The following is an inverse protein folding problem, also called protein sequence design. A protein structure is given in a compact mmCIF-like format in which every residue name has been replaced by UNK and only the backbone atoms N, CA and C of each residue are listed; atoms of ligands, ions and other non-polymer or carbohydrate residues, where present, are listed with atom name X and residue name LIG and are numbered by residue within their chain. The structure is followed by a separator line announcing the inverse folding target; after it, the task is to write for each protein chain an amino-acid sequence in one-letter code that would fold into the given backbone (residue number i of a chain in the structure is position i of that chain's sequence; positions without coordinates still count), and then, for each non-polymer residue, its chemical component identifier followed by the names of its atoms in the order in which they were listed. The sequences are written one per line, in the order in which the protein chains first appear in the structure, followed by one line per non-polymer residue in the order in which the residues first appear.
data_IF_116792654358
#
_entry.id   IF_116792654358
#
_cell.length_a   1.000
_cell.length_b   1.000
_cell.length_c   1.000
_cell.angle_alpha   90.00
_cell.angle_beta   90.00
_cell.angle_gamma   90.00
#
_symmetry.space_group_name_H-M   'P 1'
#
loop_
_entity.id
_entity.type
_entity.pdbx_description
1 polymer ?
#
# COMPACT_ATOMS: atom_id res chain seq x y z
N UNK A 1 32.96 -34.46 75.48
CA UNK A 1 33.54 -33.56 74.56
C UNK A 1 32.29 -33.82 73.33
N UNK A 2 30.98 -33.32 73.17
CA UNK A 2 30.75 -33.12 71.48
C UNK A 2 30.15 -31.93 71.08
N UNK A 3 30.50 -31.40 70.22
CA UNK A 3 30.34 -30.09 70.12
C UNK A 3 28.62 -30.16 69.39
N UNK A 4 28.06 -28.87 69.80
CA UNK A 4 26.89 -28.51 69.24
C UNK A 4 26.98 -28.12 67.53
N UNK A 5 26.15 -28.05 66.49
CA UNK A 5 26.44 -27.65 65.06
C UNK A 5 24.83 -27.06 65.10
N UNK A 6 25.47 -25.86 65.27
CA UNK A 6 24.30 -24.62 64.49
C UNK A 6 24.55 -24.46 63.21
N UNK A 7 23.45 -25.19 62.58
CA UNK A 7 23.22 -24.55 60.85
C UNK A 7 22.28 -23.65 61.10
N UNK A 8 23.24 -22.32 60.47
CA UNK A 8 22.91 -21.60 59.70
C UNK A 8 22.05 -21.51 58.40
N UNK A 9 20.97 -21.33 58.40
CA UNK A 9 19.62 -20.73 57.22
C UNK A 9 19.95 -19.60 56.60
N UNK A 10 20.74 -19.62 55.33
CA UNK A 10 20.74 -18.20 54.39
C UNK A 10 19.33 -18.34 53.54
N UNK A 11 19.01 -17.16 53.75
CA UNK A 11 17.82 -16.67 52.64
C UNK A 11 18.42 -16.24 51.96
N UNK A 12 18.16 -16.30 50.88
CA UNK A 12 18.69 -15.73 49.41
C UNK A 12 17.31 -15.19 48.58
N UNK A 13 17.10 -13.59 48.77
CA UNK A 13 16.27 -13.20 48.16
C UNK A 13 15.69 -12.73 46.92
N UNK A 14 15.53 -13.57 46.20
CA UNK A 14 16.03 -13.17 44.45
C UNK A 14 14.90 -12.06 44.55
N UNK A 15 15.64 -11.03 44.23
CA UNK A 15 14.44 -9.90 43.55
C UNK A 15 14.38 -10.18 41.73
N UNK A 16 13.16 -10.43 41.63
CA UNK A 16 12.78 -10.08 40.02
C UNK A 16 12.76 -8.28 39.86
N UNK A 17 13.48 -8.11 38.83
CA UNK A 17 13.21 -6.52 38.57
C UNK A 17 12.72 -6.99 37.17
N UNK A 18 10.99 -6.90 37.55
CA UNK A 18 10.32 -6.49 35.96
C UNK A 18 11.04 -5.39 35.12
N UNK A 19 11.51 -5.92 33.94
CA UNK A 19 12.16 -4.80 33.08
C UNK A 19 10.50 -4.76 32.72
N UNK A 20 9.77 -3.83 32.66
CA UNK A 20 8.57 -3.70 31.78
C UNK A 20 8.87 -3.64 30.42
N UNK A 21 9.09 -4.14 29.40
CA UNK A 21 9.41 -4.05 28.06
C UNK A 21 8.81 -2.49 27.59
N UNK A 22 9.36 -1.42 27.00
CA UNK A 22 9.09 -0.42 26.79
C UNK A 22 7.90 -0.90 25.27
N UNK A 23 7.03 -0.69 25.20
CA UNK A 23 5.96 -0.60 23.83
C UNK A 23 6.39 -0.28 22.84
N UNK A 24 6.01 -1.29 21.86
CA UNK A 24 6.82 -1.05 20.94
C UNK A 24 6.19 0.10 19.49
N UNK A 25 7.12 1.09 19.28
CA UNK A 25 6.35 2.27 18.84
C UNK A 25 6.95 2.26 17.52
N UNK A 26 6.07 2.07 16.50
CA UNK A 26 6.86 2.06 15.23
C UNK A 26 6.48 3.65 13.95
N UNK A 27 7.24 4.34 13.90
CA UNK A 27 6.97 5.45 12.82
C UNK A 27 6.12 5.26 11.62
N UNK A 28 5.03 5.97 11.69
CA UNK A 28 4.56 5.91 10.53
C UNK A 28 4.27 7.48 9.77
N UNK A 29 4.83 6.88 8.58
CA UNK A 29 4.98 8.02 7.34
C UNK A 29 3.31 8.23 6.62
N UNK A 30 2.79 9.33 6.28
CA UNK A 30 1.62 9.70 6.42
C UNK A 30 1.66 10.46 4.62
N UNK A 31 1.01 9.97 3.53
CA UNK A 31 1.00 10.76 2.65
C UNK A 31 0.23 11.74 2.57
N UNK A 32 -0.15 12.67 1.58
CA UNK A 32 -1.38 13.43 1.91
C UNK A 32 -1.69 14.26 0.35
N UNK A 33 -2.80 14.63 0.02
CA UNK A 33 -3.16 15.48 -0.77
C UNK A 33 -2.70 16.99 -0.54
N UNK A 34 -2.18 17.31 0.36
CA UNK A 34 -1.87 18.62 0.23
C UNK A 34 -0.16 18.60 0.33
N UNK A 35 0.52 19.97 1.15
CA UNK A 35 1.74 19.89 0.55
C UNK A 35 2.87 19.72 1.58
N UNK A 36 2.53 18.21 2.53
CA UNK A 36 3.49 17.89 3.26
C UNK A 36 3.41 16.09 3.63
N UNK A 37 4.64 15.67 3.98
CA UNK A 37 4.42 14.59 4.41
C UNK A 37 4.12 14.48 6.19
N UNK A 38 3.50 13.85 6.57
CA UNK A 38 3.46 13.69 8.11
C UNK A 38 3.96 12.48 8.81
N UNK A 39 4.60 12.49 9.90
CA UNK A 39 5.08 11.36 10.99
C UNK A 39 3.67 11.32 12.14
N UNK A 40 3.72 10.05 12.29
CA UNK A 40 3.11 9.81 13.48
C UNK A 40 3.91 8.38 14.34
N UNK A 41 3.89 8.45 15.74
CA UNK A 41 4.36 7.38 16.32
C UNK A 41 3.31 5.84 16.38
N UNK A 42 2.69 4.87 16.07
CA UNK A 42 2.09 3.96 16.43
C UNK A 42 2.41 2.93 17.63
N UNK A 43 1.96 2.89 18.89
CA UNK A 43 1.96 2.16 19.62
C UNK A 43 1.32 0.64 18.71
N UNK A 44 2.00 -0.26 18.87
CA UNK A 44 1.98 -1.64 18.67
C UNK A 44 0.75 -2.27 19.42
N UNK A 45 0.80 -2.00 20.86
CA UNK A 45 0.19 -2.69 22.07
C UNK A 45 -0.91 -2.42 22.27
N UNK A 46 -1.49 -1.20 22.41
CA UNK A 46 -2.67 0.01 22.32
C UNK A 46 -3.32 0.16 21.91
N UNK A 47 -2.42 -0.14 20.48
CA UNK A 47 -3.79 0.77 18.64
C UNK A 47 -3.34 1.90 18.66
N UNK A 48 -2.85 2.79 19.40
CA UNK A 48 -3.29 4.04 19.55
C UNK A 48 -1.88 4.86 18.84
N UNK A 49 -2.23 6.55 18.24
CA UNK A 49 -1.49 7.31 17.32
C UNK A 49 -1.12 8.22 18.18
N UNK A 50 0.40 8.55 18.34
CA UNK A 50 0.89 10.25 18.07
C UNK A 50 0.20 11.19 17.66
N UNK A 51 0.04 12.74 17.60
CA UNK A 51 -0.09 13.75 16.65
C UNK A 51 0.94 13.60 15.92
N UNK A 52 0.28 13.98 14.86
CA UNK A 52 1.07 13.85 13.51
C UNK A 52 1.64 15.03 13.13
N UNK A 53 3.09 15.11 12.84
CA UNK A 53 3.79 16.06 12.63
C UNK A 53 4.24 16.11 11.39
N UNK A 54 4.34 17.39 10.41
CA UNK A 54 5.01 17.35 9.25
C UNK A 54 6.42 17.17 9.55
N UNK A 55 7.25 16.36 8.74
CA UNK A 55 8.04 15.79 8.51
C UNK A 55 9.24 16.10 7.09
N UNK A 56 8.13 16.51 5.99
CA UNK A 56 8.76 17.04 4.66
C UNK A 56 7.83 17.82 4.39
N UNK A 57 8.14 19.06 3.50
CA UNK A 57 7.32 19.90 2.56
C UNK A 57 7.42 19.23 0.89
N UNK A 58 6.61 19.19 0.82
CA UNK A 58 6.60 18.32 -0.67
C UNK A 58 4.98 18.68 -1.43
N UNK A 59 4.84 18.88 -2.48
CA UNK A 59 3.71 19.10 -3.13
C UNK A 59 3.15 17.59 -3.31
N UNK A 60 1.58 17.28 -2.65
CA UNK A 60 0.32 16.22 -3.08
C UNK A 60 1.60 15.02 -2.49
N UNK A 61 1.71 14.74 -1.91
CA UNK A 61 2.90 13.40 -2.02
C UNK A 61 1.78 11.90 -1.34
N UNK A 62 0.84 11.79 -2.37
CA UNK A 62 -0.53 11.28 -2.26
C UNK A 62 0.22 9.81 -2.39
N UNK A 63 0.91 9.34 -2.97
CA UNK A 63 1.84 8.19 -2.21
C UNK A 63 2.97 7.91 -2.04
N UNK A 64 3.26 6.84 -1.34
CA UNK A 64 4.95 6.45 -0.72
C UNK A 64 5.21 5.15 -0.64
N UNK A 65 6.59 5.41 -0.62
CA UNK A 65 7.14 3.61 -0.83
C UNK A 65 8.46 4.20 0.06
N UNK A 66 8.83 3.19 1.25
CA UNK A 66 9.90 2.92 1.81
C UNK A 66 11.19 1.94 1.14
N UNK A 67 12.19 2.43 1.41
CA UNK A 67 12.99 1.01 0.51
C UNK A 67 13.34 0.09 1.29
N UNK A 68 13.53 -1.09 0.78
CA UNK A 68 13.38 -2.42 1.25
C UNK A 68 14.68 -2.41 2.56
N UNK A 69 16.01 -2.29 2.04
CA UNK A 69 16.80 -2.12 2.98
C UNK A 69 17.49 -1.00 3.53
N UNK A 70 17.55 0.30 2.61
CA UNK A 70 18.22 1.69 3.00
C UNK A 70 17.09 3.05 4.09
N UNK A 71 17.91 3.40 4.84
CA UNK A 71 16.88 4.18 4.85
C UNK A 71 16.01 5.63 4.41
N UNK A 72 15.32 5.20 3.28
CA UNK A 72 14.88 5.66 1.89
C UNK A 72 13.88 5.78 1.65
N UNK A 73 12.76 7.08 1.45
CA UNK A 73 11.98 6.85 1.36
C UNK A 73 11.59 7.64 -0.33
N UNK A 74 10.63 7.02 -0.99
CA UNK A 74 10.07 7.45 -2.44
C UNK A 74 8.72 8.14 -2.15
N UNK A 75 8.60 9.50 -2.14
CA UNK A 75 7.21 9.67 -2.84
C UNK A 75 6.79 10.54 -3.95
N UNK A 76 5.92 10.38 -4.71
CA UNK A 76 5.09 10.99 -5.69
C UNK A 76 5.02 12.15 -5.53
N UNK A 77 4.83 12.95 -6.68
CA UNK A 77 4.22 14.39 -6.06
C UNK A 77 2.85 14.49 -7.24
N UNK A 78 1.78 14.14 -7.04
CA UNK A 78 0.97 13.87 -7.56
C UNK A 78 0.19 15.62 -8.82
N UNK A 79 1.23 16.12 -9.27
CA UNK A 79 0.84 17.06 -9.78
C UNK A 79 0.35 16.68 -11.58
N UNK A 80 -0.32 17.31 -12.22
CA UNK A 80 -0.52 17.86 -13.79
C UNK A 80 0.22 18.85 -14.53
N UNK A 81 0.95 18.16 -15.72
CA UNK A 81 1.64 19.12 -16.15
C UNK A 81 1.37 20.11 -16.89
N UNK A 82 1.77 21.34 -16.84
CA UNK A 82 1.39 22.77 -17.65
C UNK A 82 0.60 23.35 -16.37
N UNK A 83 -0.17 22.59 -15.46
CA UNK A 83 -1.04 23.48 -14.03
C UNK A 83 -0.35 23.83 -13.11
N UNK A 84 0.52 23.10 -12.81
CA UNK A 84 1.26 23.75 -11.74
C UNK A 84 3.32 23.68 -11.66
N UNK A 85 3.30 24.79 -10.42
CA UNK A 85 5.14 25.27 -10.36
C UNK A 85 5.43 23.83 -9.61
N UNK A 86 6.61 23.27 -10.00
CA UNK A 86 7.16 21.98 -9.63
C UNK A 86 6.94 20.53 -10.37
N UNK A 87 6.00 20.43 -11.31
CA UNK A 87 5.74 19.64 -12.16
C UNK A 87 5.50 18.07 -11.63
N UNK A 88 4.61 17.37 -12.54
CA UNK A 88 4.67 15.63 -11.66
C UNK A 88 5.96 14.64 -11.69
N UNK A 89 6.15 14.60 -10.81
CA UNK A 89 7.49 13.91 -10.09
C UNK A 89 7.68 12.60 -9.23
N UNK A 90 8.95 11.97 -9.20
CA UNK A 90 9.47 10.91 -8.32
C UNK A 90 10.18 11.89 -6.98
N UNK A 91 10.16 11.96 -5.81
CA UNK A 91 11.12 12.70 -4.79
C UNK A 91 11.19 11.67 -3.78
N UNK A 92 13.05 11.61 -3.91
CA UNK A 92 13.77 10.53 -2.81
C UNK A 92 13.58 11.22 -1.60
N UNK A 93 13.76 10.78 -0.58
CA UNK A 93 14.40 11.66 0.38
C UNK A 93 15.09 10.27 1.80
N UNK A 94 16.07 10.96 2.10
CA UNK A 94 16.73 10.19 3.37
C UNK A 94 15.54 10.36 4.96
N UNK A 95 15.33 9.21 5.35
CA UNK A 95 15.06 9.12 6.44
C UNK A 95 16.45 9.31 7.79
N UNK A 96 15.99 10.54 8.35
CA UNK A 96 16.66 10.22 9.88
C UNK A 96 15.92 9.06 10.42
N UNK A 97 17.06 8.37 11.16
CA UNK A 97 16.60 7.31 11.92
C UNK A 97 16.01 7.00 12.98
N UNK A 98 16.30 7.76 13.65
CA UNK A 98 16.31 8.82 15.31
C UNK A 98 14.92 9.56 15.01
N UNK A 99 14.89 10.70 14.51
CA UNK A 99 14.46 11.74 14.80
C UNK A 99 12.57 11.27 13.77
N UNK A 100 12.96 10.82 12.65
CA UNK A 100 12.01 10.28 11.73
C UNK A 100 11.54 11.41 11.12
N UNK A 101 13.00 12.54 10.74
CA UNK A 101 12.66 13.76 9.68
C UNK A 101 13.34 13.36 8.39
N UNK A 102 12.44 14.16 7.54
CA UNK A 102 12.79 13.36 6.12
C UNK A 102 13.64 14.46 5.23
N UNK A 103 14.89 14.33 5.30
CA UNK A 103 15.75 15.02 4.21
C UNK A 103 16.01 15.34 2.61
N UNK A 104 15.19 15.70 1.90
CA UNK A 104 15.29 15.95 0.42
C UNK A 104 16.59 15.44 -0.04
N UNK A 105 16.61 14.53 -0.96
CA UNK A 105 18.04 13.88 -1.40
C UNK A 105 18.30 14.55 -2.85
N UNK A 106 17.25 14.44 -3.76
CA UNK A 106 16.57 14.80 -4.79
C UNK A 106 15.09 14.63 -5.73
N UNK A 107 15.20 14.74 -6.77
CA UNK A 107 13.58 14.82 -7.86
C UNK A 107 13.78 14.68 -8.77
N UNK A 108 13.30 13.94 -9.74
CA UNK A 108 12.93 13.86 -10.97
C UNK A 108 11.81 13.78 -11.60
N UNK A 109 11.86 14.30 -13.19
CA UNK A 109 10.30 14.12 -13.54
C UNK A 109 9.94 12.68 -14.05
N UNK A 110 8.48 12.18 -13.33
CA UNK A 110 7.85 11.48 -13.06
C UNK A 110 8.11 10.65 -14.72
N UNK A 111 8.19 11.23 -15.26
CA UNK A 111 8.11 10.41 -17.14
C UNK A 111 6.36 11.14 -17.64
N UNK A 112 5.69 11.04 -17.06
CA UNK A 112 4.63 10.94 -17.41
C UNK A 112 3.33 11.92 -16.77
N UNK A 113 2.13 12.03 -17.04
CA UNK A 113 1.25 13.32 -16.39
C UNK A 113 0.36 12.85 -14.75
N UNK A 114 0.13 13.19 -13.88
CA UNK A 114 -0.11 12.53 -12.55
C UNK A 114 0.02 11.52 -12.04
N UNK A 115 1.42 11.36 -11.43
CA UNK A 115 2.07 10.27 -11.37
C UNK A 115 1.33 9.93 -9.91
N UNK A 116 0.49 9.10 -9.49
CA UNK A 116 -0.03 8.58 -8.52
C UNK A 116 0.33 7.12 -7.54
N UNK A 117 0.99 6.58 -8.04
CA UNK A 117 1.71 5.22 -7.26
C UNK A 117 3.25 5.30 -7.34
N UNK A 118 3.97 4.59 -6.84
CA UNK A 118 5.39 4.68 -6.95
C UNK A 118 5.48 3.08 -6.11
N UNK A 119 5.94 2.22 -6.46
CA UNK A 119 7.26 0.90 -5.58
C UNK A 119 8.50 1.08 -6.06
N UNK A 120 9.31 0.49 -5.26
CA UNK A 120 10.85 -0.22 -5.06
C UNK A 120 10.46 -1.55 -5.01
N UNK A 121 11.46 -2.16 -6.38
CA UNK A 121 11.78 -3.07 -6.40
C UNK A 121 12.59 -3.98 -5.10
N UNK A 122 12.69 -5.24 -4.77
CA UNK A 122 12.74 -6.28 -3.62
C UNK A 122 14.22 -6.28 -3.47
N UNK A 123 15.16 -5.59 -4.71
CA UNK A 123 16.65 -5.76 -4.55
C UNK A 123 16.93 -3.99 -4.35
N UNK A 124 15.64 -3.22 -4.25
CA UNK A 124 16.13 -1.71 -3.80
C UNK A 124 16.41 -1.00 -5.39
N UNK A 125 16.80 -1.77 -6.51
CA UNK A 125 17.92 -1.19 -7.51
C UNK A 125 16.75 -0.03 -8.73
N UNK A 126 15.33 0.15 -8.46
CA UNK A 126 14.63 0.47 -9.59
C UNK A 126 12.93 0.81 -8.52
N UNK A 127 12.61 1.80 -9.22
CA UNK A 127 11.60 2.68 -8.71
C UNK A 127 10.71 2.76 -10.04
N UNK A 128 9.82 2.42 -9.91
CA UNK A 128 8.56 2.11 -10.99
C UNK A 128 7.09 2.98 -10.90
N UNK A 129 6.75 4.05 -11.38
CA UNK A 129 5.92 4.72 -10.91
C UNK A 129 4.23 4.53 -12.42
N UNK A 130 3.00 4.58 -11.65
CA UNK A 130 2.17 4.86 -12.74
C UNK A 130 1.84 6.19 -12.63
N UNK A 131 1.50 6.78 -13.98
CA UNK A 131 0.92 7.74 -14.36
C UNK A 131 -0.74 8.31 -14.87
N UNK A 132 -1.36 8.81 -13.66
CA UNK A 132 -2.49 8.34 -13.86
C UNK A 132 -3.18 9.29 -15.57
N UNK A 133 -2.60 10.41 -15.42
CA UNK A 133 -2.95 11.44 -16.59
C UNK A 133 -2.45 10.62 -17.88
N UNK A 134 -3.39 10.55 -19.03
CA UNK A 134 -3.03 10.22 -20.07
C UNK A 134 -2.48 8.25 -20.42
N UNK A 135 -2.25 7.69 -18.98
CA UNK A 135 -1.63 6.42 -18.86
C UNK A 135 -0.58 5.97 -19.40
N UNK A 136 0.61 6.22 -18.39
CA UNK A 136 1.88 5.65 -18.78
C UNK A 136 2.60 4.66 -17.33
N UNK A 137 3.59 4.25 -17.37
CA UNK A 137 4.66 3.40 -16.94
C UNK A 137 5.81 4.32 -17.12
N UNK A 138 6.52 4.44 -15.85
CA UNK A 138 8.20 5.05 -15.69
C UNK A 138 9.09 4.06 -15.18
N UNK A 139 10.35 3.66 -15.67
CA UNK A 139 11.25 3.07 -14.55
C UNK A 139 12.07 3.67 -14.47
N UNK A 140 12.48 4.24 -13.17
CA UNK A 140 14.14 5.12 -12.57
C UNK A 140 14.96 3.85 -11.60
N UNK A 141 16.48 4.42 -12.03
CA UNK A 141 17.29 3.37 -11.48
C UNK A 141 17.31 4.33 -10.11
N UNK A 142 17.79 3.54 -8.88
CA UNK A 142 18.43 4.26 -7.76
C UNK A 142 19.44 3.90 -7.51
N UNK A 143 20.13 5.03 -7.10
CA UNK A 143 21.60 4.55 -6.94
C UNK A 143 22.06 4.32 -5.21
N UNK A 144 23.33 3.69 -5.35
CA UNK A 144 24.06 3.58 -3.58
C UNK A 144 23.22 4.65 -2.79
N UNK A 145 23.27 5.64 -2.78
CA UNK A 145 23.25 6.94 -1.72
C UNK A 145 21.79 7.04 -1.86
N UNK A 146 20.55 6.28 -2.65
CA UNK A 146 19.45 6.25 -2.41
C UNK A 146 18.33 7.16 -2.97
N UNK A 147 19.48 8.41 -3.96
CA UNK A 147 19.12 9.21 -4.90
C UNK A 147 18.40 8.46 -6.11
N UNK A 148 17.22 9.00 -7.10
CA UNK A 148 16.47 8.25 -8.02
C UNK A 148 17.19 9.12 -9.17
N UNK A 149 17.97 8.23 -10.25
CA UNK A 149 18.58 8.41 -11.72
C UNK A 149 17.78 8.73 -12.70
N UNK A 150 17.43 9.66 -13.65
CA UNK A 150 16.70 9.88 -14.97
C UNK A 150 16.13 8.71 -15.16
N UNK A 151 14.89 8.55 -15.73
CA UNK A 151 14.04 7.28 -15.72
C UNK A 151 14.63 6.81 -16.85
N UNK A 152 14.92 5.39 -16.75
CA UNK A 152 15.51 4.70 -17.97
C UNK A 152 14.46 3.78 -18.91
N UNK A 153 13.15 4.14 -18.94
CA UNK A 153 12.22 3.62 -19.68
C UNK A 153 10.83 4.36 -19.29
N UNK A 154 10.07 4.91 -20.40
CA UNK A 154 8.76 5.57 -19.79
C UNK A 154 7.83 4.75 -21.42
N UNK A 155 6.67 3.74 -20.90
CA UNK A 155 5.70 3.53 -22.06
C UNK A 155 4.52 3.91 -21.89
N UNK A 156 4.12 4.46 -22.97
CA UNK A 156 2.45 5.01 -22.67
C UNK A 156 1.79 3.98 -23.18
N UNK A 157 0.52 3.72 -22.57
CA UNK A 157 -0.07 3.13 -22.92
C UNK A 157 -1.31 3.41 -23.93
N UNK A 158 -1.92 2.38 -24.12
CA UNK A 158 -2.89 3.45 -25.24
C UNK A 158 -4.19 2.26 -25.60
N UNK A 159 -5.54 2.85 -26.11
CA UNK A 159 -6.72 2.01 -25.60
C UNK A 159 -7.63 2.38 -24.58
N UNK A 160 -8.76 2.11 -24.81
CA UNK A 160 -10.04 2.74 -23.73
C UNK A 160 -10.88 1.57 -23.40
N UNK A 161 -11.97 1.85 -22.70
CA UNK A 161 -13.02 0.75 -22.43
C UNK A 161 -14.27 0.98 -22.06
N UNK A 162 -15.47 0.59 -21.22
CA UNK A 162 -16.97 0.84 -21.95
C UNK A 162 -17.39 1.92 -21.44
N UNK A 163 -16.71 2.29 -19.97
CA UNK A 163 -16.59 3.69 -19.57
C UNK A 163 -16.84 4.78 -20.18
N UNK A 164 -17.38 5.55 -21.04
CA UNK A 164 -16.66 6.77 -21.66
C UNK A 164 -16.13 8.04 -21.00
N UNK A 165 -16.67 7.68 -19.82
CA UNK A 165 -15.94 8.82 -18.73
C UNK A 165 -14.92 8.69 -18.25
N UNK A 166 -14.80 7.90 -18.06
CA UNK A 166 -13.65 6.97 -16.88
C UNK A 166 -12.70 5.89 -17.68
N UNK A 167 -12.61 5.66 -18.60
CA UNK A 167 -12.14 4.77 -19.78
C UNK A 167 -12.26 5.02 -20.95
N UNK A 168 -12.17 6.55 -21.66
CA UNK A 168 -12.07 6.89 -22.49
C UNK A 168 -10.60 6.58 -23.02
N UNK A 169 -9.73 6.45 -22.21
CA UNK A 169 -8.48 7.19 -22.57
C UNK A 169 -7.80 5.70 -21.46
N UNK A 170 -6.12 5.73 -21.85
CA UNK A 170 -5.54 4.74 -20.21
C UNK A 170 -5.10 5.52 -19.02
N UNK A 171 -5.31 4.95 -17.69
CA UNK A 171 -5.25 5.70 -16.76
C UNK A 171 -4.58 4.73 -15.75
N UNK A 172 -2.55 4.49 -15.87
CA UNK A 172 -2.17 3.71 -15.29
C UNK A 172 -2.32 3.93 -13.49
N UNK A 173 -2.40 3.01 -12.24
CA UNK A 173 -3.05 3.63 -11.51
C UNK A 173 -2.08 3.03 -10.41
N UNK A 174 -1.95 1.92 -10.76
CA UNK A 174 -0.42 0.94 -9.98
C UNK A 174 0.42 0.44 -10.40
N UNK A 175 1.83 0.32 -9.61
CA UNK A 175 2.87 -0.26 -10.53
C UNK A 175 3.25 -1.03 -9.35
N UNK A 176 3.80 -2.64 -9.71
CA UNK A 176 4.38 -3.49 -8.62
C UNK A 176 5.46 -4.13 -9.11
N UNK A 177 6.69 -4.30 -8.60
CA UNK A 177 7.63 -5.49 -9.32
C UNK A 177 6.65 -7.04 -8.72
N UNK A 178 6.70 -7.49 -9.70
CA UNK A 178 6.57 -9.38 -9.35
C UNK A 178 7.49 -9.76 -8.46
N UNK A 179 6.75 -10.90 -8.17
CA UNK A 179 8.11 -11.67 -6.70
C UNK A 179 9.83 -11.57 -7.13
N UNK A 180 9.65 -11.42 -8.08
CA UNK A 180 11.08 -12.27 -9.00
C UNK A 180 11.78 -10.70 -8.85
N UNK A 181 11.34 -10.00 -8.92
CA UNK A 181 11.74 -8.13 -8.99
C UNK A 181 12.44 -7.95 -10.68
N UNK A 182 11.67 -8.83 -11.49
CA UNK A 182 12.34 -8.65 -12.80
C UNK A 182 11.46 -8.32 -13.76
N UNK A 183 9.95 -8.14 -13.24
CA UNK A 183 8.69 -7.54 -13.91
C UNK A 183 8.00 -6.71 -13.47
N UNK A 184 7.63 -5.89 -13.99
CA UNK A 184 6.57 -4.70 -13.60
C UNK A 184 5.59 -5.06 -13.83
N UNK A 185 4.22 -5.73 -12.91
CA UNK A 185 2.92 -5.52 -13.15
C UNK A 185 2.39 -3.87 -13.04
N UNK A 186 1.45 -3.80 -13.83
CA UNK A 186 0.97 -2.24 -14.01
C UNK A 186 -0.59 -1.90 -14.20
N UNK A 187 -1.33 -1.69 -13.43
CA UNK A 187 -2.92 -1.77 -13.34
C UNK A 187 -3.24 0.00 -13.82
N UNK A 188 -4.22 -0.56 -14.88
CA UNK A 188 -4.61 0.33 -15.92
C UNK A 188 -6.07 0.26 -16.23
N UNK A 189 -6.30 1.79 -15.25
CA UNK A 189 -7.82 1.71 -14.60
C UNK A 189 -8.98 2.05 -16.26
N UNK A 190 -7.84 2.89 -17.40
CA UNK A 190 -8.54 3.26 -18.81
C UNK A 190 -8.92 2.28 -19.55
N UNK A 191 -8.24 0.95 -19.46
CA UNK A 191 -7.78 0.07 -20.37
C UNK A 191 -8.49 -1.61 -19.46
N UNK A 192 -8.81 -1.59 -19.00
CA UNK A 192 -9.25 -3.03 -17.89
C UNK A 192 -8.20 -4.00 -18.49
N UNK A 193 -7.06 -3.92 -17.86
CA UNK A 193 -5.88 -4.63 -17.98
C UNK A 193 -4.70 -4.22 -16.82
N UNK A 194 -4.01 -5.71 -16.53
CA UNK A 194 -2.74 -5.15 -15.46
C UNK A 194 -1.96 -5.46 -16.67
N UNK A 195 -0.82 -4.44 -17.58
CA UNK A 195 0.08 -4.56 -18.29
C UNK A 195 1.37 -5.58 -17.35
N UNK A 196 2.32 -6.53 -18.14
CA UNK A 196 3.42 -6.85 -17.70
C UNK A 196 4.65 -6.83 -18.56
N UNK A 197 6.04 -5.91 -17.88
CA UNK A 197 6.81 -5.63 -18.64
C UNK A 197 8.19 -6.42 -17.63
N UNK A 198 8.88 -7.28 -18.74
CA UNK A 198 10.25 -7.80 -18.34
C UNK A 198 11.22 -6.47 -18.34
N UNK A 199 11.93 -6.69 -17.13
CA UNK A 199 12.77 -5.61 -17.19
C UNK A 199 14.10 -6.57 -17.92
N UNK A 200 14.81 -5.21 -18.65
CA UNK A 200 15.51 -5.77 -19.46
C UNK A 200 17.48 -5.36 -18.29
N UNK A 201 18.22 -5.96 -19.13
CA UNK A 201 19.70 -5.25 -18.26
C UNK A 201 19.89 -3.80 -18.12
N UNK A 202 19.46 -3.18 -19.40
CA UNK A 202 19.94 -1.88 -19.24
C UNK A 202 18.90 -1.22 -18.42
N UNK A 203 17.53 -1.51 -17.98
CA UNK A 203 16.64 -1.08 -17.30
C UNK A 203 15.64 -0.90 -18.28
N UNK A 204 15.08 -1.63 -19.52
CA UNK A 204 14.19 -1.39 -20.10
C UNK A 204 12.91 -2.00 -20.02
N UNK A 205 11.93 -1.80 -20.43
CA UNK A 205 10.39 -1.95 -20.12
C UNK A 205 9.44 -2.46 -21.50
N UNK A 206 10.10 -4.17 -21.36
CA UNK A 206 9.57 -4.96 -22.66
C UNK A 206 8.63 -5.59 -22.19
N UNK A 207 7.89 -5.59 -23.03
CA UNK A 207 6.38 -6.41 -23.16
C UNK A 207 6.25 -7.74 -22.84
N UNK A 208 5.91 -8.29 -21.68
CA UNK A 208 5.76 -9.81 -21.17
C UNK A 208 5.25 -10.86 -22.04
N UNK A 209 5.49 -11.95 -21.82
CA UNK A 209 4.78 -12.77 -22.72
C UNK A 209 3.64 -13.49 -21.37
N UNK A 210 2.11 -13.53 -21.28
CA UNK A 210 1.53 -12.87 -21.59
C UNK A 210 2.00 -11.17 -21.83
N UNK A 211 1.38 -10.27 -22.55
CA UNK A 211 1.49 -8.79 -22.05
C UNK A 211 1.08 -7.83 -21.29
N UNK A 212 -0.25 -8.90 -21.13
CA UNK A 212 -1.47 -8.26 -19.98
C UNK A 212 -1.58 -9.64 -19.44
N UNK A 213 -2.68 -9.14 -18.29
CA UNK A 213 -3.43 -9.86 -17.39
C UNK A 213 -5.15 -9.00 -17.78
N UNK A 214 -5.98 -9.23 -18.83
CA UNK A 214 -7.15 -8.88 -18.77
C UNK A 214 -8.23 -9.05 -17.62
N UNK A 215 -8.77 -8.31 -17.38
CA UNK A 215 -10.01 -7.84 -16.39
C UNK A 215 -11.34 -8.15 -17.04
N UNK A 216 -12.40 -8.15 -16.19
CA UNK A 216 -13.98 -7.93 -17.11
C UNK A 216 -14.12 -6.42 -17.60
N UNK A 217 -14.76 -6.09 -18.82
CA UNK A 217 -14.97 -4.74 -19.03
C UNK A 217 -15.80 -3.80 -18.27
N UNK A 218 -15.28 -2.94 -18.11
CA UNK A 218 -15.69 -1.70 -17.14
C UNK A 218 -15.17 -1.61 -15.87
N UNK A 219 -14.22 -2.80 -15.40
CA UNK A 219 -13.72 -2.98 -13.82
C UNK A 219 -12.86 -2.09 -13.19
N UNK A 220 -12.33 -1.28 -14.53
CA UNK A 220 -11.30 -0.32 -14.04
C UNK A 220 -9.92 -0.67 -12.94
N UNK A 221 -9.39 -1.73 -13.21
CA UNK A 221 -8.01 -2.61 -12.00
C UNK A 221 -7.44 -0.83 -11.90
N UNK A 222 -7.39 -0.96 -10.25
CA UNK A 222 -6.52 0.25 -9.85
C UNK A 222 -5.55 -0.20 -8.85
N UNK A 223 -5.63 -0.76 -7.53
CA UNK A 223 -4.48 -1.54 -6.80
C UNK A 223 -4.95 -3.06 -6.87
N UNK A 224 -4.21 -4.05 -6.70
CA UNK A 224 -3.50 -5.41 -7.05
C UNK A 224 -2.59 -5.77 -5.69
N UNK A 225 -2.71 -7.45 -5.96
CA UNK A 225 -1.61 -7.39 -4.49
C UNK A 225 -1.20 -9.09 -4.98
N UNK A 226 -0.17 -9.66 -4.75
CA UNK A 226 0.26 -10.66 -5.15
C UNK A 226 -0.26 -11.63 -3.65
N UNK A 227 -0.37 -13.15 -3.75
CA UNK A 227 -0.99 -14.28 -2.40
C UNK A 227 0.38 -14.27 -1.66
N UNK A 228 0.14 -14.52 -0.90
CA UNK A 228 1.62 -15.09 -0.04
C UNK A 228 2.96 -15.32 -0.42
N UNK A 229 2.10 -16.50 -1.20
CA UNK A 229 2.52 -17.47 -1.75
C UNK A 229 3.00 -17.51 -3.21
N UNK A 230 2.65 -16.30 -3.57
CA UNK A 230 2.84 -15.69 -4.98
C UNK A 230 2.11 -16.26 -6.47
N UNK A 231 1.03 -17.16 -6.34
CA UNK A 231 0.80 -18.31 -7.11
C UNK A 231 -0.60 -17.56 -7.81
N UNK A 232 -1.25 -16.52 -6.97
CA UNK A 232 -2.28 -15.61 -7.30
C UNK A 232 -2.39 -14.44 -7.20
N UNK A 233 -2.73 -13.51 -7.83
CA UNK A 233 -3.19 -12.22 -7.78
C UNK A 233 -4.37 -11.40 -7.58
N UNK A 234 -4.62 -10.68 -6.64
CA UNK A 234 -6.33 -10.15 -6.26
C UNK A 234 -6.02 -8.64 -7.15
N UNK A 235 -7.19 -8.46 -8.16
CA UNK A 235 -7.06 -7.21 -8.80
C UNK A 235 -8.22 -6.45 -8.24
N UNK A 236 -8.16 -5.46 -7.78
CA UNK A 236 -9.28 -4.80 -7.37
C UNK A 236 -9.65 -3.86 -8.90
N UNK A 237 -10.99 -3.68 -9.11
CA UNK A 237 -11.87 -2.55 -10.03
C UNK A 237 -12.10 -1.42 -8.99
N UNK A 238 -11.60 -0.98 -9.43
CA UNK A 238 -12.59 0.88 -9.01
C UNK A 238 -14.16 0.58 -9.72
N UNK A 239 -14.13 0.66 -10.51
CA UNK A 239 -15.58 1.30 -11.29
C UNK A 239 -16.43 0.28 -11.03
N UNK A 240 -15.93 -1.05 -11.11
CA UNK A 240 -16.80 -2.48 -10.70
C UNK A 240 -17.20 -2.53 -9.42
N UNK A 241 -16.41 -1.95 -8.28
CA UNK A 241 -16.31 -2.32 -6.96
C UNK A 241 -15.88 -4.41 -7.09
N UNK A 242 -15.39 -4.60 -7.60
CA UNK A 242 -14.99 -5.78 -7.63
C UNK A 242 -13.78 -6.30 -7.45
N UNK A 243 -13.03 -7.80 -7.23
CA UNK A 243 -11.80 -8.16 -6.99
C UNK A 243 -11.96 -9.42 -7.98
N UNK A 244 -10.82 -9.65 -8.92
CA UNK A 244 -10.45 -10.40 -10.04
C UNK A 244 -9.75 -11.39 -9.63
N UNK A 245 -9.52 -12.27 -9.26
CA UNK A 245 -8.62 -13.02 -8.78
C UNK A 245 -7.64 -13.92 -10.04
N UNK A 246 -7.04 -14.19 -10.06
CA UNK A 246 -6.00 -14.29 -11.35
C UNK A 246 -5.03 -15.69 -10.53
N UNK A 247 -4.97 -16.93 -11.32
CA UNK A 247 -3.53 -17.81 -10.73
C UNK A 247 -2.17 -17.30 -11.91
N UNK A 248 -1.02 -16.85 -11.38
CA UNK A 248 -0.01 -16.40 -11.40
C UNK A 248 0.78 -17.17 -11.72
N UNK A 249 0.87 -17.95 -12.79
CA UNK A 249 1.84 -18.40 -13.29
C UNK A 249 2.69 -18.59 -15.04
N UNK A 250 3.42 -17.59 -14.99
CA UNK A 250 3.50 -17.10 -16.55
C UNK A 250 4.26 -17.64 -17.20
N UNK A 251 4.31 -18.26 -18.08
CA UNK A 251 3.07 -17.27 -19.50
C UNK A 251 1.92 -18.02 -19.29
N UNK A 252 1.20 -18.89 -18.57
CA UNK A 252 -0.08 -19.69 -17.79
C UNK A 252 -0.91 -18.69 -16.72
N UNK A 253 -1.31 -17.53 -17.10
CA UNK A 253 -2.30 -16.87 -17.01
C UNK A 253 -4.03 -17.40 -17.00
N UNK A 254 -4.62 -17.18 -15.64
CA UNK A 254 -5.80 -17.61 -15.80
C UNK A 254 -6.64 -17.57 -14.66
N UNK A 255 -7.93 -16.31 -15.32
CA UNK A 255 -8.71 -16.15 -14.03
C UNK A 255 -9.57 -17.32 -13.70
N UNK A 256 -9.51 -16.85 -12.12
CA UNK A 256 -10.11 -18.15 -11.50
C UNK A 256 -11.58 -17.56 -10.67
N UNK A 257 -11.32 -16.29 -10.36
CA UNK A 257 -13.15 -15.65 -9.60
C UNK A 257 -13.18 -14.22 -10.22
N UNK A 258 -14.33 -13.81 -9.99
CA UNK A 258 -14.71 -12.17 -9.55
C UNK A 258 -15.87 -12.34 -8.71
N UNK A 259 -15.13 -11.67 -7.72
CA UNK A 259 -16.63 -11.06 -7.05
C UNK A 259 -16.86 -9.74 -6.59
N UNK A 260 -17.97 -9.63 -6.00
CA UNK A 260 -18.05 -8.24 -5.54
C UNK A 260 -17.41 -7.74 -4.00
N UNK A 261 -17.13 -6.63 -3.82
CA UNK A 261 -16.86 -6.06 -2.79
C UNK A 261 -17.61 -5.34 -2.12
N UNK A 262 -18.97 -5.33 -2.59
CA UNK A 262 -19.97 -4.88 -2.12
C UNK A 262 -21.02 -5.90 -1.48
N UNK A 263 -21.78 -6.02 -0.31
CA UNK A 263 -23.09 -6.97 0.30
C UNK A 263 -23.87 -6.93 -0.80
N UNK A 264 -24.07 -8.25 -0.81
CA UNK A 264 -25.25 -8.59 -1.50
C UNK A 264 -26.31 -7.86 -1.74
N UNK A 265 -26.86 -7.24 -0.76
CA UNK A 265 -28.00 -6.31 -0.74
C UNK A 265 -27.48 -5.29 -1.05
N UNK A 266 -26.28 -4.52 -1.55
CA UNK A 266 -26.38 -3.62 -2.07
C UNK A 266 -26.60 -3.23 -3.83
N UNK A 267 -27.38 -2.21 -3.78
CA UNK A 267 -28.07 -1.63 -5.49
C UNK A 267 -26.91 -2.14 -6.22
N UNK A 268 -26.96 -2.54 -7.60
CA UNK A 268 -26.31 -2.31 -8.79
C UNK A 268 -25.83 -1.14 -9.22
N UNK A 269 -26.68 -0.32 -9.23
CA UNK A 269 -26.35 1.12 -8.87
C UNK A 269 -25.88 2.12 -7.86
N UNK A 270 -25.65 1.24 -6.82
CA UNK A 270 -25.10 2.18 -5.90
C UNK A 270 -23.71 2.98 -5.95
N UNK A 271 -23.22 4.16 -5.52
CA UNK A 271 -22.02 4.83 -5.93
C UNK A 271 -20.66 3.44 -5.83
N UNK A 272 -19.79 3.24 -7.03
CA UNK A 272 -18.82 2.65 -6.99
C UNK A 272 -17.48 3.54 -6.40
N UNK A 273 -16.30 2.70 -6.20
CA UNK A 273 -15.33 3.87 -6.09
C UNK A 273 -14.09 2.40 -5.06
N UNK A 274 -13.90 1.54 -5.45
CA UNK A 274 -12.72 0.58 -4.71
C UNK A 274 -11.83 1.10 -4.61
N UNK A 275 -10.62 1.01 -3.45
CA UNK A 275 -9.94 1.84 -3.32
C UNK A 275 -8.31 1.39 -2.87
N UNK A 276 -8.42 0.54 -2.03
CA UNK A 276 -7.22 -0.30 -1.50
C UNK A 276 -7.53 -1.61 -1.22
N UNK A 277 -6.23 -2.48 -1.62
CA UNK A 277 -6.49 -4.25 -0.82
C UNK A 277 -5.47 -4.34 -0.59
N UNK A 278 -5.11 -5.46 0.68
CA UNK A 278 -4.02 -5.53 1.12
C UNK A 278 -4.69 -7.09 1.86
N UNK A 279 -3.80 -8.25 1.69
CA UNK A 279 -3.51 -9.14 2.65
C UNK A 279 -3.07 -8.76 3.97
N UNK A 280 -3.53 -9.24 5.06
CA UNK A 280 -3.36 -9.60 6.24
C UNK A 280 -1.75 -10.43 5.96
N UNK A 281 -1.26 -10.27 7.46
CA UNK A 281 0.44 -10.94 7.06
C UNK A 281 -0.09 -12.39 7.18
N UNK A 282 -0.29 -12.68 8.35
CA UNK A 282 -1.05 -14.84 8.25
C UNK A 282 -1.54 -15.14 6.73
N UNK A 283 -1.90 -14.18 5.82
CA UNK A 283 -2.19 -14.85 4.52
C UNK A 283 -3.87 -15.11 4.47
N UNK A 284 -4.55 -15.26 5.43
CA UNK A 284 -5.35 -15.94 5.65
C UNK A 284 -7.13 -14.77 5.33
N UNK A 285 -6.61 -13.73 5.55
CA UNK A 285 -7.77 -12.72 5.08
C UNK A 285 -7.35 -11.34 4.38
N UNK A 286 -7.93 -11.34 3.33
CA UNK A 286 -8.17 -10.13 2.73
C UNK A 286 -9.14 -8.58 2.90
N UNK A 287 -8.52 -7.75 2.75
CA UNK A 287 -9.22 -6.68 3.34
C UNK A 287 -8.96 -5.37 2.03
N UNK A 288 -10.35 -5.08 1.71
CA UNK A 288 -10.49 -3.93 0.51
C UNK A 288 -11.41 -2.41 1.32
N UNK A 289 -10.84 -1.29 0.57
CA UNK A 289 -11.28 -0.06 1.17
C UNK A 289 -12.55 0.19 -0.18
N UNK A 290 -13.97 0.59 0.43
CA UNK A 290 -15.07 1.20 -0.81
C UNK A 290 -15.34 2.54 -0.61
N UNK A 291 -14.89 3.51 -1.21
CA UNK A 291 -15.05 5.02 -1.16
C UNK A 291 -16.79 5.80 -1.40
N UNK A 292 -17.67 4.88 -2.15
CA UNK A 292 -18.91 5.05 -2.64
C UNK A 292 -19.41 4.73 -0.90
N UNK A 293 -19.75 3.80 -0.49
CA UNK A 293 -20.44 3.26 1.06
C UNK A 293 -19.37 3.77 2.02
N UNK A 294 -18.43 4.15 2.07
CA UNK A 294 -17.10 4.54 3.14
C UNK A 294 -17.22 3.14 4.52
N UNK A 295 -17.01 2.04 3.82
CA UNK A 295 -16.61 0.71 4.09
C UNK A 295 -15.62 0.20 4.01
N UNK A 296 -14.96 -0.79 4.70
CA UNK A 296 -13.89 -1.55 4.61
C UNK A 296 -14.21 -3.00 4.45
N UNK A 297 -14.15 -3.79 3.50
CA UNK A 297 -14.51 -5.12 3.83
C UNK A 297 -13.84 -6.32 3.71
N UNK A 298 -14.43 -7.07 4.63
CA UNK A 298 -13.13 -8.66 4.98
C UNK A 298 -13.76 -9.31 4.05
N UNK A 299 -12.36 -10.51 3.65
CA UNK A 299 -12.82 -11.30 3.06
C UNK A 299 -12.14 -12.21 3.59
N UNK A 300 -12.31 -14.14 3.42
CA UNK A 300 -11.31 -15.06 3.89
C UNK A 300 -10.62 -15.55 2.33
N UNK A 301 -9.50 -16.06 2.44
CA UNK A 301 -9.25 -16.33 1.01
C UNK A 301 -8.81 -17.81 1.12
N UNK A 302 -9.10 -18.59 0.46
CA UNK A 302 -8.46 -19.72 -0.02
C UNK A 302 -7.36 -20.66 -0.77
N UNK A 303 -5.94 -20.41 0.40
CA UNK A 303 -4.83 -20.43 -0.73
C UNK A 303 -4.51 -21.00 -1.56
N UNK A 304 -5.36 -22.21 -1.39
CA UNK A 304 -5.51 -23.66 -2.36
C UNK A 304 -6.26 -23.37 -3.55
N UNK A 305 -7.18 -22.77 -3.63
CA UNK A 305 -8.23 -22.26 -4.52
C UNK A 305 -7.72 -20.74 -5.34
N UNK A 306 -7.36 -20.67 -4.56
CA UNK A 306 -7.56 -18.48 -4.68
C UNK A 306 -8.57 -17.58 -4.42
N UNK A 307 -9.66 -18.71 -4.08
CA UNK A 307 -11.07 -17.88 -3.85
C UNK A 307 -11.04 -16.79 -2.56
N UNK A 308 -12.00 -15.96 -2.96
CA UNK A 308 -12.46 -15.11 -2.13
C UNK A 308 -13.88 -14.98 -1.50
N UNK A 309 -13.98 -14.95 -0.15
CA UNK A 309 -15.56 -15.13 0.36
C UNK A 309 -15.64 -13.97 1.08
N UNK A 310 -16.76 -12.90 0.76
CA UNK A 310 -16.64 -11.57 1.50
C UNK A 310 -17.72 -12.00 3.06
N UNK A 311 -16.87 -11.88 4.15
CA UNK A 311 -17.39 -12.48 5.38
C UNK A 311 -18.30 -11.34 6.12
N UNK A 312 -17.53 -10.23 6.03
CA UNK A 312 -18.21 -9.01 6.84
C UNK A 312 -17.71 -7.22 6.18
N UNK A 313 -18.41 -6.39 6.66
CA UNK A 313 -17.51 -5.02 6.26
C UNK A 313 -17.70 -3.99 7.72
N UNK A 314 -17.61 -3.26 7.63
CA UNK A 314 -17.50 -2.61 8.79
C UNK A 314 -17.38 -0.47 7.89
N UNK A 315 -17.80 0.36 8.73
CA UNK A 315 -18.09 1.92 8.66
C UNK A 315 -16.39 1.86 8.55
N UNK A 316 -16.02 2.93 7.52
CA UNK A 316 -14.45 3.22 8.07
C UNK A 316 -14.10 3.91 8.91
N UNK A 317 -15.57 5.13 9.38
CA UNK A 317 -15.17 5.49 10.22
C UNK A 317 -14.89 7.44 9.73
N UNK A 318 -15.18 7.48 8.56
CA UNK A 318 -14.90 8.72 7.76
C UNK A 318 -15.36 8.92 6.56
N UNK A 319 -15.19 9.52 5.75
CA UNK A 319 -15.48 9.52 3.82
C UNK A 319 -13.83 9.58 3.40
N UNK A 320 -14.34 8.52 2.35
CA UNK A 320 -13.58 8.81 0.91
C UNK A 320 -12.43 7.55 1.39
N UNK A 321 -12.35 6.64 2.74
CA UNK A 321 -10.97 5.95 2.67
C UNK A 321 -10.67 4.97 1.09
N UNK A 322 -9.29 6.20 1.16
CA UNK A 322 -8.48 5.76 -0.10
C UNK A 322 -7.62 4.83 -0.20
N UNK A 323 -6.91 4.80 1.82
CA UNK A 323 -6.00 3.96 1.47
C UNK A 323 -6.00 3.42 2.96
N UNK A 324 -5.66 2.03 3.32
CA UNK A 324 -5.36 1.63 4.73
C UNK A 324 -3.93 0.80 4.57
N UNK A 325 -3.33 0.77 5.93
CA UNK A 325 -2.23 -0.12 6.18
C UNK A 325 -2.68 -1.14 7.59
N UNK A 326 -2.12 -2.45 7.35
CA UNK A 326 -2.60 -3.00 8.59
C UNK A 326 -0.85 -3.13 9.14
N UNK A 327 -1.18 -3.08 10.91
CA UNK A 327 0.20 -3.16 11.53
C UNK A 327 1.10 -4.47 11.28
N UNK A 328 2.32 -4.55 11.47
CA UNK A 328 3.61 -5.54 10.80
C UNK A 328 2.60 -6.95 11.81
N UNK A 329 2.48 -7.22 12.99
CA UNK A 329 2.00 -8.04 14.10
C UNK A 329 0.50 -8.52 12.92
N UNK A 330 -0.07 -7.75 12.51
CA UNK A 330 -1.46 -8.15 12.25
C UNK A 330 -2.64 -7.79 13.61
N UNK A 331 -2.03 -7.08 14.37
CA UNK A 331 -3.52 -6.63 14.98
C UNK A 331 -3.91 -5.37 14.47
N UNK A 332 -3.66 -4.87 14.35
CA UNK A 332 -4.43 -3.23 13.48
C UNK A 332 -4.40 -3.42 12.37
N UNK A 333 -5.65 -2.48 11.83
CA UNK A 333 -5.71 -1.84 10.52
C UNK A 333 -6.22 -0.23 10.67
N UNK A 334 -5.40 0.30 10.00
CA UNK A 334 -5.55 2.16 10.12
C UNK A 334 -5.88 2.35 8.59
N UNK A 335 -6.63 3.07 8.96
CA UNK A 335 -7.82 3.47 7.75
C UNK A 335 -7.54 4.79 7.37
N UNK A 336 -7.40 5.51 6.32
CA UNK A 336 -6.91 7.11 6.06
C UNK A 336 -8.25 7.56 5.20
N UNK A 337 -8.92 8.07 5.16
CA UNK A 337 -10.24 8.95 5.01
C UNK A 337 -9.76 10.57 4.35
N UNK A 338 -10.12 10.00 3.16
CA UNK A 338 -9.40 11.51 2.10
C UNK A 338 -10.31 12.55 3.31
N UNK A 339 -11.80 12.91 2.85
CA UNK A 339 -12.55 13.44 2.86
C UNK A 339 -12.86 14.29 3.93
N UNK A 340 -12.72 13.27 5.09
CA UNK A 340 -12.94 13.33 7.00
C UNK A 340 -11.92 13.90 7.44
N UNK A 341 -10.40 13.94 6.42
CA UNK A 341 -9.47 14.49 7.09
C UNK A 341 -8.71 13.69 8.48
N UNK A 342 -8.97 12.29 8.61
CA UNK A 342 -8.91 11.18 9.94
C UNK A 342 -8.45 10.13 9.46
N UNK A 343 -7.42 9.72 10.21
CA UNK A 343 -7.34 8.26 10.20
C UNK A 343 -8.02 7.76 11.25
N UNK A 344 -8.51 6.53 10.96
CA UNK A 344 -9.04 5.67 12.13
C UNK A 344 -8.52 3.83 12.43
N UNK A 345 -8.15 4.29 13.48
CA UNK A 345 -8.13 2.43 13.93
C UNK A 345 -9.02 1.51 13.93
N UNK A 346 -8.78 0.11 13.88
CA UNK A 346 -9.43 -1.01 13.85
C UNK A 346 -8.53 -2.01 15.08
N UNK A 347 -9.02 -2.40 15.43
CA UNK A 347 -8.64 -4.08 16.22
C UNK A 347 -9.14 -4.91 14.90
N UNK A 348 -8.18 -5.79 15.09
CA UNK A 348 -8.75 -7.17 13.91
C UNK A 348 -8.50 -8.55 15.43
N UNK A 349 -9.81 -8.72 14.73
CA UNK A 349 -10.11 -9.95 15.39
C UNK A 349 -8.97 -11.41 14.95
N UNK A 350 -8.26 -11.74 16.18
CA UNK A 350 -7.44 -12.93 15.37
C UNK A 350 -7.44 -14.54 15.08
N UNK A 351 -8.78 -14.17 15.24
CA UNK A 351 -9.51 -15.60 14.88
C UNK A 351 -10.90 -15.87 13.61
N UNK A 352 -11.08 -14.49 13.54
CA UNK A 352 -12.32 -14.30 12.12
C UNK A 352 -11.57 -12.94 10.88
N UNK A 353 -10.42 -12.24 11.40
CA UNK A 353 -10.50 -11.18 10.62
C UNK A 353 -10.84 -10.41 10.98
N UNK A 354 -12.37 -10.30 11.54
CA UNK A 354 -12.91 -9.07 11.48
C UNK A 354 -12.49 -7.90 12.01
N UNK A 355 -13.11 -6.26 11.88
CA UNK A 355 -12.96 -5.03 12.53
C UNK A 355 -13.31 -4.86 13.42
N UNK A 356 -12.98 -4.04 14.64
CA UNK A 356 -13.78 -3.67 15.54
C UNK A 356 -12.89 -1.98 15.33
N UNK A 357 -13.73 -0.77 15.77
CA UNK A 357 -13.24 0.03 15.55
C UNK A 357 -11.93 0.47 16.95
N UNK A 358 -10.85 0.40 16.85
CA UNK A 358 -9.74 0.54 18.49
C UNK A 358 -9.21 2.26 18.96
N UNK A 359 -8.95 2.64 19.90
CA UNK A 359 -8.47 3.58 19.90
C UNK A 359 -9.03 5.18 19.53
N UNK A 360 -8.11 6.11 19.68
CA UNK A 360 -8.76 7.79 19.37
C UNK A 360 -8.27 7.98 17.76
N UNK A 361 -9.11 8.71 16.75
CA UNK A 361 -8.77 9.27 15.41
C UNK A 361 -7.92 9.87 15.61
N UNK A 362 -7.08 10.19 14.88
CA UNK A 362 -5.58 10.81 14.19
C UNK A 362 -6.32 11.71 13.06
N UNK A 363 -6.11 13.15 13.65
CA UNK A 363 -6.71 13.93 12.59
C UNK A 363 -5.53 14.24 12.09
N UNK A 364 -5.39 14.22 10.12
CA UNK A 364 -4.61 14.43 9.63
C UNK A 364 -5.29 15.05 8.55
N UNK A 365 -4.68 16.65 7.59
CA UNK A 365 -5.48 16.66 6.14
C UNK A 365 -5.14 16.07 5.56
N UNK A 366 -6.52 15.50 4.79
CA UNK A 366 -6.01 14.67 3.46
C UNK A 366 -5.21 13.42 3.17
N UNK A 367 -5.60 12.25 4.56
CA UNK A 367 -4.73 11.21 4.41
C UNK A 367 -4.78 10.14 3.17
N UNK A 368 -3.88 9.85 2.34
CA UNK A 368 -3.67 9.33 1.00
C UNK A 368 -3.00 7.86 0.80
N UNK A 369 -1.86 7.83 1.77
CA UNK A 369 -0.89 6.86 1.63
C UNK A 369 0.34 6.45 3.25
N UNK A 370 -0.41 4.95 3.92
CA UNK A 370 0.38 4.93 5.17
C UNK A 370 1.26 4.18 5.19
N UNK A 371 2.44 4.46 5.79
CA UNK A 371 3.68 3.79 5.75
C UNK A 371 4.33 3.11 6.90
N UNK A 372 4.81 2.26 7.22
CA UNK A 372 5.52 1.70 8.63
C UNK A 372 6.90 1.71 8.00
N UNK A 373 7.94 2.67 8.71
CA UNK A 373 9.28 2.28 8.93
C UNK A 373 9.56 0.90 9.73
N UNK A 374 9.93 0.08 9.23
CA UNK A 374 9.86 -1.17 10.43
C UNK A 374 11.83 -1.14 10.46
N UNK A 375 11.90 -1.90 11.74
CA UNK A 375 13.17 -2.11 11.90
C UNK A 375 13.82 -2.94 11.45
N UNK A 376 15.08 -2.78 11.32
CA UNK A 376 16.16 -3.48 10.09
C UNK A 376 17.32 -4.68 10.48
#
# INVERSE_FOLDING_TARGET
MRPMLHVLAVVIACLTIATTAEAEKLPLYIGTGGDAIYLSQFDTDEGTLSKATPVASTDRPSFLWIHPATDSLYSVSELRRGKQSGGAAIVAWSIDSVAGQLRLRNKQDAGGDGPCFVAVSQDGRYAAIANYGGGSVSLFPIADDGSVQPATATVQHSGSSINPRRQGEPHAHSSRFDPSGRRVAVADLGTDKVYLYDIGDAGSLDPSQPAAIDVPPGSGPRHFVFSPDEKFVLILGELSGTITTVRYAPPKIETVDTISTMGADVADDAPRGSAEILFHPNGRWVYATNRGPNEIAVFDYDAATGKLQRTSAIASGGQHPRNFRISPDGRFLLCANQQSNNIVVFAIDPSTGELSRAGKELSVDQPMCLKFLLPK
#
